data_IF_148075594048
#
_entry.id   IF_148075594048
#
_cell.length_a   1.000
_cell.length_b   1.000
_cell.length_c   1.000
_cell.angle_alpha   90.00
_cell.angle_beta   90.00
_cell.angle_gamma   90.00
#
_symmetry.space_group_name_H-M   'P 1'
#
loop_
_entity.id
_entity.type
_entity.pdbx_description
1 polymer ?
#
# COMPACT_ATOMS: atom_id res chain seq x y z
N UNK A 1 -10.65 2.69 19.87
CA UNK A 1 -10.94 2.20 18.58
C UNK A 1 -9.89 2.93 17.50
N UNK A 2 -9.60 1.84 16.74
CA UNK A 2 -8.26 2.91 15.50
C UNK A 2 -9.32 3.11 14.50
N UNK A 3 -8.97 3.91 13.99
CA UNK A 3 -8.85 4.87 12.77
C UNK A 3 -8.33 3.69 11.33
N UNK A 4 -9.37 3.72 10.39
CA UNK A 4 -9.14 2.91 9.29
C UNK A 4 -8.00 3.48 8.74
N UNK A 5 -6.84 2.91 8.33
CA UNK A 5 -5.29 3.17 8.14
C UNK A 5 -5.84 3.45 6.65
N UNK A 6 -4.92 4.60 6.31
CA UNK A 6 -4.79 4.87 4.70
C UNK A 6 -4.41 4.01 3.77
N UNK A 7 -5.00 3.77 2.52
CA UNK A 7 -4.00 2.74 1.54
C UNK A 7 -2.95 3.47 1.09
N UNK A 8 -2.18 2.52 1.22
CA UNK A 8 -0.53 3.20 0.37
C UNK A 8 -0.58 3.77 -0.74
N UNK A 9 -1.64 3.45 -2.02
CA UNK A 9 -2.29 4.39 -3.11
C UNK A 9 -2.35 5.09 -3.09
N UNK A 10 -3.40 5.77 -1.92
CA UNK A 10 -3.98 6.69 -1.84
C UNK A 10 -2.84 7.76 -1.38
N UNK A 11 -1.98 7.29 -0.46
CA UNK A 11 -1.08 8.33 0.26
C UNK A 11 0.23 8.30 -0.86
N UNK A 12 0.22 7.16 -1.67
CA UNK A 12 1.61 7.63 -3.56
C UNK A 12 0.76 8.83 -3.98
N UNK A 13 -0.57 8.22 -4.20
CA UNK A 13 -1.11 9.83 -5.54
C UNK A 13 -1.00 10.93 -4.42
N UNK A 14 -1.79 11.31 -3.10
CA UNK A 14 -2.14 12.42 -2.92
C UNK A 14 -0.62 13.06 -2.22
N UNK A 15 0.20 12.85 -2.05
CA UNK A 15 1.64 12.86 -1.17
C UNK A 15 2.56 13.22 -2.29
N UNK A 16 2.41 12.12 -3.17
CA UNK A 16 3.89 12.26 -3.63
C UNK A 16 3.45 12.58 -5.71
N UNK A 17 2.15 12.24 -5.88
CA UNK A 17 1.91 12.57 -7.45
C UNK A 17 1.36 13.91 -7.65
N UNK A 18 0.10 14.14 -6.74
CA UNK A 18 -0.34 15.54 -7.11
C UNK A 18 0.61 16.75 -6.67
N UNK A 19 1.11 16.66 -5.30
CA UNK A 19 2.45 17.91 -5.17
C UNK A 19 3.29 18.12 -6.21
N UNK A 20 3.57 16.63 -7.15
CA UNK A 20 4.55 17.01 -7.86
C UNK A 20 4.08 17.10 -9.24
N UNK A 21 2.39 17.17 -9.91
CA UNK A 21 2.08 17.49 -10.66
C UNK A 21 3.01 16.34 -12.12
N UNK A 22 2.64 15.19 -11.46
CA UNK A 22 2.76 13.74 -12.47
C UNK A 22 1.47 13.64 -12.37
N UNK A 23 0.92 13.02 -13.57
CA UNK A 23 0.20 12.05 -13.54
C UNK A 23 0.65 10.70 -14.25
N UNK A 24 -0.73 9.65 -14.31
CA UNK A 24 -0.69 8.74 -14.09
C UNK A 24 0.12 7.83 -15.31
N UNK A 25 0.06 8.30 -16.21
CA UNK A 25 0.94 7.45 -17.54
C UNK A 25 2.36 7.58 -17.08
N UNK A 26 2.72 9.34 -16.69
CA UNK A 26 4.02 9.03 -16.77
C UNK A 26 4.87 9.06 -15.37
N UNK A 27 3.73 8.45 -14.36
CA UNK A 27 4.09 7.60 -13.31
C UNK A 27 4.26 6.34 -13.18
N UNK A 28 3.69 5.83 -14.13
CA UNK A 28 3.93 4.45 -14.27
C UNK A 28 5.19 4.18 -15.18
N UNK A 29 5.61 4.87 -16.13
CA UNK A 29 6.66 4.56 -17.17
C UNK A 29 7.62 5.44 -15.77
N UNK A 30 8.02 6.32 -15.13
CA UNK A 30 8.59 6.58 -13.83
C UNK A 30 9.22 5.02 -13.18
N UNK A 31 7.72 4.42 -12.54
CA UNK A 31 7.98 3.08 -11.55
C UNK A 31 8.24 1.94 -12.75
N UNK A 32 8.17 2.06 -13.95
CA UNK A 32 8.71 0.76 -14.83
C UNK A 32 7.22 0.17 -15.15
N UNK A 33 6.37 0.02 -14.93
CA UNK A 33 4.93 -0.72 -15.03
C UNK A 33 3.94 -0.35 -15.37
N UNK A 34 2.59 -1.11 -15.68
CA UNK A 34 1.80 -0.63 -17.01
C UNK A 34 0.81 0.54 -16.16
N UNK A 35 0.12 1.14 -16.33
CA UNK A 35 -0.30 2.46 -16.60
C UNK A 35 -2.06 1.96 -15.55
N UNK A 36 -2.19 0.59 -16.41
CA UNK A 36 -3.28 -0.11 -15.64
C UNK A 36 -3.41 -0.73 -14.17
N UNK A 37 -1.77 -1.54 -13.91
CA UNK A 37 -1.13 -1.82 -12.94
C UNK A 37 -0.89 -0.15 -11.85
N UNK A 38 -0.33 0.83 -12.16
CA UNK A 38 -0.52 1.85 -10.86
C UNK A 38 -1.98 2.41 -11.17
N UNK A 39 -3.16 2.25 -11.86
CA UNK A 39 -4.02 3.20 -11.49
C UNK A 39 -5.00 2.02 -11.11
N UNK A 40 -4.81 0.76 -10.77
CA UNK A 40 -5.68 -0.07 -9.69
C UNK A 40 -5.05 0.09 -8.53
N UNK A 41 -3.69 0.49 -7.90
CA UNK A 41 -2.95 0.67 -6.87
C UNK A 41 -3.59 1.87 -5.96
N UNK A 42 -3.54 2.82 -7.07
CA UNK A 42 -3.69 4.33 -6.60
C UNK A 42 -5.06 4.51 -6.38
N UNK A 43 -6.18 3.58 -7.13
CA UNK A 43 -7.50 3.45 -6.74
C UNK A 43 -8.06 2.45 -5.99
N UNK A 44 -7.20 2.02 -4.98
CA UNK A 44 -7.41 1.26 -3.78
C UNK A 44 -8.00 -0.34 -4.66
N UNK A 45 -7.63 -0.83 -5.68
CA UNK A 45 -8.06 -1.81 -6.44
C UNK A 45 -7.17 -2.67 -5.67
N UNK A 46 -5.90 -3.17 -5.80
CA UNK A 46 -5.24 -3.43 -5.75
C UNK A 46 -4.26 -3.28 -4.31
N UNK A 47 -3.57 -4.72 -3.58
CA UNK A 47 -2.81 -4.38 -2.63
C UNK A 47 -1.46 -3.44 -3.21
N UNK A 48 -0.97 -3.39 -2.12
CA UNK A 48 0.52 -3.09 -2.49
C UNK A 48 1.98 -4.38 -2.41
N UNK A 49 2.44 -4.72 -3.12
CA UNK A 49 3.12 -5.63 -3.13
C UNK A 49 4.28 -5.27 -2.92
N UNK A 50 5.72 -6.18 -2.80
CA UNK A 50 7.00 -5.87 -2.10
C UNK A 50 7.55 -5.14 -3.08
N UNK A 51 7.38 -5.88 -4.60
CA UNK A 51 8.51 -5.11 -5.64
C UNK A 51 7.84 -3.77 -5.60
N UNK A 52 6.16 -3.46 -5.89
CA UNK A 52 5.95 -1.99 -5.87
C UNK A 52 6.18 -1.48 -5.51
N UNK A 53 6.87 -2.06 -3.79
CA UNK A 53 7.01 -1.04 -2.53
C UNK A 53 8.61 -0.70 -3.12
N UNK A 54 9.28 -1.43 -3.61
CA UNK A 54 10.72 -1.73 -3.94
C UNK A 54 10.82 -0.39 -4.86
N UNK A 55 9.73 -0.17 -6.03
CA UNK A 55 10.13 0.61 -7.28
C UNK A 55 9.65 1.90 -6.97
N UNK A 56 8.64 2.13 -5.79
CA UNK A 56 8.62 3.31 -4.92
C UNK A 56 9.51 3.97 -3.98
N UNK A 57 9.62 3.06 -3.26
CA UNK A 57 10.71 3.39 -2.67
C UNK A 57 12.16 4.07 -3.37
N UNK A 58 12.64 3.20 -4.50
CA UNK A 58 13.81 3.82 -5.29
C UNK A 58 13.34 5.03 -6.01
N UNK A 59 12.21 5.12 -6.35
CA UNK A 59 11.34 6.85 -7.56
C UNK A 59 11.56 7.45 -6.25
N UNK A 60 11.04 7.46 -5.38
CA UNK A 60 10.96 8.76 -4.04
C UNK A 60 12.22 8.45 -3.03
N UNK A 61 13.15 7.95 -3.25
CA UNK A 61 13.89 7.86 -2.30
C UNK A 61 13.34 8.01 -1.16
N UNK A 62 12.59 6.67 -0.34
CA UNK A 62 11.87 6.69 1.00
C UNK A 62 12.21 4.91 1.34
N UNK A 63 11.94 4.48 2.14
CA UNK A 63 12.07 2.75 2.67
C UNK A 63 11.30 2.11 1.96
N UNK A 64 11.14 0.53 1.75
CA UNK A 64 9.95 -0.25 0.95
C UNK A 64 9.26 -0.30 2.09
N UNK A 65 9.90 -0.60 3.47
CA UNK A 65 9.54 -0.70 4.42
C UNK A 65 8.33 -0.05 5.25
N UNK A 66 8.89 1.26 5.20
CA UNK A 66 7.37 2.26 5.13
C UNK A 66 6.56 1.94 4.58
N UNK A 67 6.29 1.64 3.19
CA UNK A 67 5.45 1.55 2.47
C UNK A 67 4.60 0.44 2.54
N UNK A 68 5.29 -0.77 2.72
CA UNK A 68 4.56 -2.38 3.21
C UNK A 68 3.99 -1.71 4.94
N UNK A 69 4.63 -1.17 5.81
CA UNK A 69 4.17 -1.22 7.04
C UNK A 69 2.59 -0.49 6.88
N UNK A 70 2.51 0.78 5.91
CA UNK A 70 1.43 1.08 5.47
C UNK A 70 0.47 0.00 5.29
N UNK A 71 0.50 -1.02 3.87
CA UNK A 71 -0.13 -1.96 3.28
C UNK A 71 -0.47 -2.93 4.76
N UNK A 72 0.53 -3.36 5.48
CA UNK A 72 0.38 -4.39 6.83
C UNK A 72 -0.83 -3.90 7.54
N UNK A 73 -0.63 -2.11 7.99
CA UNK A 73 -1.56 -1.91 9.41
C UNK A 73 -3.32 -1.88 8.52
N UNK A 74 -3.11 -1.67 6.93
CA UNK A 74 -4.90 -1.51 6.58
C UNK A 74 -5.15 -3.13 6.09
N UNK A 75 -4.33 -4.00 5.86
CA UNK A 75 -4.46 -5.40 5.73
C UNK A 75 -4.92 -5.91 7.11
N UNK A 76 -3.83 -5.60 8.01
CA UNK A 76 -5.02 -6.11 10.00
C UNK A 76 -5.57 -5.32 9.99
N UNK A 77 -6.24 -4.16 9.62
CA UNK A 77 -7.35 -3.47 10.41
C UNK A 77 -8.41 -3.99 9.26
N UNK A 78 -8.32 -4.22 8.55
CA UNK A 78 -9.28 -5.30 7.84
C UNK A 78 -9.51 -6.35 8.36
N UNK A 79 -9.03 -6.76 8.32
CA UNK A 79 -9.16 -8.42 9.02
C UNK A 79 -9.69 -8.52 10.55
N UNK A 80 -9.71 -7.20 11.13
CA UNK A 80 -10.15 -7.01 12.62
C UNK A 80 -11.46 -6.81 12.99
N UNK A 81 -11.78 -6.19 11.41
CA UNK A 81 -13.21 -6.42 11.25
C UNK A 81 -14.35 -7.48 11.19
N UNK A 82 -13.28 -9.08 10.94
CA UNK A 82 -13.81 -9.89 10.94
C UNK A 82 -13.04 -10.83 11.39
N UNK A 83 -12.82 -10.85 12.40
CA UNK A 83 -11.99 -11.74 13.76
C UNK A 83 -12.30 -13.18 13.43
N UNK A 84 -11.39 -13.67 13.27
CA UNK A 84 -11.29 -15.08 13.71
C UNK A 84 -11.74 -15.75 14.92
N UNK A 85 -12.89 -16.71 15.01
CA UNK A 85 -13.41 -16.90 16.33
C UNK A 85 -13.28 -18.76 16.57
N UNK A 86 -12.76 -19.62 15.55
CA UNK A 86 -12.70 -20.96 15.75
C UNK A 86 -11.23 -21.06 15.94
N UNK A 87 -9.90 -20.02 16.53
CA UNK A 87 -8.45 -20.68 16.90
C UNK A 87 -8.83 -20.84 18.75
N UNK A 88 -8.02 -22.12 18.94
CA UNK A 88 -7.82 -22.58 20.17
C UNK A 88 -6.37 -21.89 20.53
N UNK A 89 -6.34 -21.30 21.93
CA UNK A 89 -4.98 -21.41 22.26
C UNK A 89 -4.08 -22.56 22.23
N UNK A 90 -2.95 -22.37 22.27
CA UNK A 90 -1.47 -23.39 22.19
C UNK A 90 -1.24 -23.19 24.24
N UNK A 91 -1.31 -24.35 24.23
CA UNK A 91 -0.93 -24.41 25.69
C UNK A 91 0.69 -24.26 25.87
N UNK A 92 1.62 -23.04 25.92
CA UNK A 92 2.63 -22.83 25.99
C UNK A 92 2.88 -22.42 26.56
N UNK A 93 4.26 -23.46 27.87
CA UNK A 93 4.58 -23.22 29.12
C UNK A 93 5.35 -22.26 29.16
#
# INVERSE_FOLDING_TARGET
MTRKPAHPGEVFLKDVLEPLGINITDAAKMLGVTRKTLSEFVNEKSSLSPEMALRIAKATNTSPESWMTMQMKLTLWQAMQNKPTNVKAACLA
#
